data_IF_001000134833
#
_entry.id   IF_001000134833
#
_cell.length_a   1.000
_cell.length_b   1.000
_cell.length_c   1.000
_cell.angle_alpha   90.00
_cell.angle_beta   90.00
_cell.angle_gamma   90.00
#
_symmetry.space_group_name_H-M   'P 1'
#
loop_
_entity.id
_entity.type
_entity.pdbx_description
1 polymer ?
#
# COMPACT_ATOMS: atom_id res chain seq x y z
N UNK A 1 -3.95 15.02 0.70
CA UNK A 1 -4.24 14.48 1.19
C UNK A 1 -4.93 13.60 0.55
N UNK A 2 -6.03 14.21 -0.14
CA UNK A 2 -7.76 13.87 -0.83
C UNK A 2 -7.15 12.73 -1.63
N UNK A 3 -5.88 12.74 -2.28
CA UNK A 3 -5.72 11.73 -3.61
C UNK A 3 -4.99 10.32 -2.50
N UNK A 4 -4.76 10.43 -1.13
CA UNK A 4 -3.74 9.37 -0.63
C UNK A 4 -4.99 9.09 -0.06
N UNK A 5 -5.79 10.19 0.55
CA UNK A 5 -7.44 8.91 1.25
C UNK A 5 -8.21 8.36 0.15
N UNK A 6 -7.78 8.44 -0.74
CA UNK A 6 -8.90 7.61 -2.02
C UNK A 6 -8.45 6.65 -2.36
N UNK A 7 -6.53 6.51 -2.21
CA UNK A 7 -5.97 5.48 -2.68
C UNK A 7 -6.13 4.65 -1.55
N UNK A 8 -5.78 4.75 -0.32
CA UNK A 8 -5.97 3.66 0.13
C UNK A 8 -7.44 3.34 0.62
N UNK A 9 -8.21 3.93 0.67
CA UNK A 9 -9.69 3.60 1.09
C UNK A 9 -9.83 2.80 -0.15
N UNK A 10 -9.15 2.91 -1.52
CA UNK A 10 -10.17 1.75 -2.39
C UNK A 10 -8.70 0.52 -2.60
N UNK A 11 -7.62 0.36 -1.50
CA UNK A 11 -7.19 -0.60 -1.76
C UNK A 11 -7.77 -1.46 -0.37
N UNK A 12 -8.77 -1.03 0.02
CA UNK A 12 -9.46 -1.87 1.25
C UNK A 12 -8.66 -1.43 2.70
N UNK A 13 -8.04 -0.16 2.75
CA UNK A 13 -7.46 0.02 4.44
C UNK A 13 -8.78 1.08 4.75
N UNK A 14 -9.09 1.30 5.96
CA UNK A 14 -9.69 2.70 6.95
C UNK A 14 -8.71 3.97 6.67
N UNK A 15 -8.86 4.92 6.71
CA UNK A 15 -8.33 6.03 6.93
C UNK A 15 -9.10 7.00 7.67
N UNK A 16 -8.54 7.34 8.82
CA UNK A 16 -8.63 8.50 9.80
C UNK A 16 -7.77 9.41 9.68
N UNK A 17 -8.18 10.70 9.29
CA UNK A 17 -8.04 11.95 9.14
C UNK A 17 -7.62 12.56 10.39
N UNK A 18 -6.06 12.83 11.38
CA UNK A 18 -6.04 13.81 12.20
C UNK A 18 -6.53 15.37 11.89
N UNK A 19 -5.94 15.91 11.16
CA UNK A 19 -5.83 16.62 10.21
C UNK A 19 -6.11 17.31 9.14
N UNK A 20 -5.76 17.97 8.35
CA UNK A 20 -5.80 18.41 6.86
C UNK A 20 -4.24 17.78 6.28
N UNK A 21 -3.37 17.59 7.30
CA UNK A 21 -2.04 17.45 6.67
C UNK A 21 -1.31 15.50 7.28
N UNK A 22 -2.44 14.92 8.45
CA UNK A 22 -1.94 14.30 8.87
C UNK A 22 -2.75 12.46 8.84
N UNK A 23 -2.70 11.71 8.87
CA UNK A 23 -3.95 10.66 9.02
C UNK A 23 -2.90 9.20 9.62
N UNK A 24 -4.19 8.38 9.99
CA UNK A 24 -3.87 6.79 10.45
C UNK A 24 -4.79 5.92 9.12
N UNK A 25 -3.67 5.16 8.99
CA UNK A 25 -3.81 4.14 8.37
C UNK A 25 -4.59 2.88 9.16
N UNK A 26 -5.73 1.99 8.89
CA UNK A 26 -6.20 0.91 9.48
C UNK A 26 -6.40 -0.01 8.71
N UNK A 27 -5.99 -0.91 9.34
CA UNK A 27 -6.75 -2.83 8.61
C UNK A 27 -7.21 -3.83 9.87
N UNK A 28 -8.61 -3.70 9.67
CA UNK A 28 -9.56 -4.38 10.56
C UNK A 28 -9.68 -3.72 11.87
N UNK A 29 -9.04 -3.96 13.30
CA UNK A 29 -9.08 -3.33 14.15
C UNK A 29 -7.86 -2.85 14.75
N UNK A 30 -6.77 -2.72 13.56
CA UNK A 30 -5.38 -1.98 13.56
C UNK A 30 -4.80 -0.80 13.00
N UNK A 31 -4.79 -0.40 13.86
CA UNK A 31 -3.09 0.65 13.22
C UNK A 31 -2.25 -0.05 12.17
N UNK A 32 -1.66 0.49 11.29
CA UNK A 32 -0.99 -0.32 10.39
C UNK A 32 0.50 1.22 10.36
N UNK A 33 -0.01 2.22 9.55
CA UNK A 33 1.02 2.75 9.55
C UNK A 33 0.50 4.44 9.50
N UNK A 34 1.23 5.83 9.47
CA UNK A 34 0.21 6.93 9.42
C UNK A 34 1.07 7.51 7.85
N UNK A 35 0.20 8.41 7.83
CA UNK A 35 0.64 9.71 6.57
C UNK A 35 0.45 11.11 7.04
N UNK A 36 1.74 11.68 6.32
CA UNK A 36 2.55 13.04 6.35
C UNK A 36 2.88 13.47 5.55
N UNK A 37 1.52 14.77 5.28
CA UNK A 37 1.89 15.40 4.44
C UNK A 37 3.01 15.88 4.20
N UNK A 38 3.63 16.14 2.64
CA UNK A 38 4.75 16.63 1.95
C UNK A 38 4.96 17.05 1.27
N UNK A 39 4.31 18.91 1.13
CA UNK A 39 4.27 19.64 0.34
C UNK A 39 5.17 19.73 -0.90
N UNK A 40 6.14 19.56 -0.83
CA UNK A 40 7.23 19.39 -1.93
C UNK A 40 8.00 18.33 -2.37
N UNK A 41 7.10 17.48 -1.65
CA UNK A 41 7.59 15.87 -2.19
C UNK A 41 6.98 15.69 -3.54
N UNK A 42 8.35 14.82 -4.55
CA UNK A 42 8.36 15.01 -5.89
C UNK A 42 7.92 13.61 -5.57
N UNK A 43 6.97 12.90 -5.88
CA UNK A 43 6.54 11.41 -5.98
C UNK A 43 7.38 10.46 -6.62
N UNK A 44 8.28 11.01 -7.99
CA UNK A 44 9.23 10.24 -8.82
C UNK A 44 10.59 10.25 -8.12
N UNK A 45 10.93 10.84 -7.13
CA UNK A 45 12.02 10.53 -6.04
C UNK A 45 11.77 9.91 -5.26
N UNK A 46 10.51 9.81 -4.65
CA UNK A 46 10.21 9.25 -3.46
C UNK A 46 10.55 7.77 -3.23
N UNK A 47 12.03 7.70 -2.29
CA UNK A 47 12.65 6.26 -1.93
C UNK A 47 11.28 5.82 -0.92
N UNK A 48 10.82 5.73 -0.27
CA UNK A 48 9.71 5.39 1.14
C UNK A 48 8.73 3.93 0.13
N UNK A 49 9.21 3.39 1.08
CA UNK A 49 8.55 2.25 1.12
C UNK A 49 8.04 1.21 2.14
N UNK A 50 6.98 0.41 2.03
CA UNK A 50 6.74 -0.74 2.96
C UNK A 50 6.45 -2.20 2.61
N UNK A 51 6.90 -3.20 3.48
CA UNK A 51 6.18 -4.31 3.23
C UNK A 51 5.37 -5.07 4.21
N UNK A 52 4.36 -5.44 3.23
CA UNK A 52 2.84 -5.94 4.43
C UNK A 52 2.85 -7.25 4.38
N UNK A 53 3.55 -8.31 4.96
CA UNK A 53 3.53 -9.83 5.59
C UNK A 53 1.67 -10.17 5.44
N UNK A 54 1.43 -10.70 4.51
CA UNK A 54 -0.16 -10.43 4.21
C UNK A 54 -0.59 -12.43 4.44
N UNK A 55 -1.34 -12.95 5.00
CA UNK A 55 -1.49 -14.50 5.12
C UNK A 55 -2.04 -14.97 3.51
N UNK A 56 -2.72 -13.76 2.99
CA UNK A 56 -2.92 -14.33 1.59
C UNK A 56 -2.92 -13.56 0.38
N UNK A 57 -1.34 -13.23 -0.19
CA UNK A 57 -1.25 -12.53 -1.33
C UNK A 57 -1.87 -12.55 -2.47
N UNK A 58 -2.38 -13.71 -2.86
CA UNK A 58 -3.26 -14.11 -3.57
C UNK A 58 -4.46 -13.33 -3.60
N UNK A 59 -5.28 -13.06 -2.73
CA UNK A 59 -6.31 -12.55 -2.15
C UNK A 59 -6.12 -11.00 -2.38
N UNK A 60 -5.24 -10.40 -1.56
CA UNK A 60 -4.81 -8.99 -2.14
C UNK A 60 -4.34 -8.59 -3.57
N UNK A 61 -3.83 -9.36 -4.28
CA UNK A 61 -3.14 -8.95 -5.61
C UNK A 61 -4.41 -8.80 -7.05
N UNK A 62 -5.98 -9.91 -6.31
CA UNK A 62 -6.50 -10.30 -7.07
C UNK A 62 -7.76 -8.82 -6.84
N UNK A 63 -7.84 -8.04 -5.51
CA UNK A 63 -8.40 -7.47 -5.15
C UNK A 63 -8.00 -6.29 -5.68
N UNK A 64 -6.41 -5.83 -5.46
CA UNK A 64 -6.03 -4.11 -5.64
C UNK A 64 -5.88 -4.56 -7.27
N UNK A 65 -5.23 -5.32 -7.81
CA UNK A 65 -5.02 -5.26 -9.63
C UNK A 65 -6.87 -4.95 -10.06
N UNK A 66 -7.91 -5.42 -9.33
CA UNK A 66 -9.27 -4.81 -10.08
C UNK A 66 -9.24 -3.59 -10.00
N UNK A 67 -9.14 -2.72 -9.74
CA UNK A 67 -9.10 -1.47 -9.50
C UNK A 67 -7.64 -0.27 -9.76
N UNK A 68 -6.70 -1.45 -9.56
CA UNK A 68 -5.57 -0.59 -10.08
C UNK A 68 -4.30 -1.49 -11.15
N UNK A 69 -4.76 -1.39 -12.18
CA UNK A 69 -4.15 -1.80 -13.23
C UNK A 69 -2.89 -1.56 -13.34
N UNK A 70 -2.18 -0.48 -12.53
CA UNK A 70 -0.46 -0.41 -12.37
C UNK A 70 -0.01 -1.17 -11.35
N UNK A 71 -0.77 -1.93 -10.55
CA UNK A 71 -0.07 -3.00 -10.05
C UNK A 71 0.62 -3.96 -10.70
N UNK A 72 1.97 -4.48 -9.54
CA UNK A 72 2.81 -5.46 -10.55
C UNK A 72 2.30 -7.09 -10.57
N UNK A 73 2.94 -7.85 -11.54
CA UNK A 73 2.50 -9.02 -11.61
C UNK A 73 2.87 -9.38 -10.17
N UNK A 74 2.32 -10.82 -9.50
CA UNK A 74 2.23 -11.43 -8.37
C UNK A 74 3.12 -12.88 -8.88
N UNK A 75 4.26 -12.57 -8.12
CA UNK A 75 5.31 -13.79 -8.03
C UNK A 75 6.10 -13.74 -7.39
N UNK A 76 6.68 -15.66 -7.73
CA UNK A 76 7.54 -16.09 -6.38
C UNK A 76 9.09 -15.79 -6.64
N UNK A 77 9.74 -15.60 -5.43
CA UNK A 77 10.66 -14.85 -5.10
C UNK A 77 11.75 -15.94 -4.89
N UNK A 78 13.06 -15.52 -5.32
CA UNK A 78 14.11 -16.78 -4.80
C UNK A 78 14.14 -16.94 -3.01
N UNK A 79 13.90 -15.56 -2.42
CA UNK A 79 13.85 -15.43 -0.88
C UNK A 79 12.52 -16.15 -0.45
N UNK A 80 11.88 -17.21 -0.68
CA UNK A 80 10.40 -18.04 -0.31
C UNK A 80 9.43 -17.27 -0.50
N UNK A 81 9.14 -15.85 -0.79
CA UNK A 81 8.01 -15.09 -0.67
C UNK A 81 7.23 -15.40 -2.14
N UNK A 82 5.83 -15.37 -1.78
CA UNK A 82 5.07 -14.65 -3.01
C UNK A 82 4.82 -12.91 -2.80
N UNK A 83 5.18 -12.66 -3.62
CA UNK A 83 4.64 -11.11 -3.27
C UNK A 83 4.44 -10.02 -4.97
N UNK A 84 3.87 -8.60 -4.66
CA UNK A 84 3.81 -8.13 -5.95
C UNK A 84 3.86 -6.33 -4.83
N UNK A 85 3.76 -5.25 -5.74
CA UNK A 85 4.23 -4.50 -5.56
C UNK A 85 3.04 -2.80 -6.01
N UNK A 86 2.64 -2.00 -5.79
CA UNK A 86 1.96 -0.87 -5.91
C UNK A 86 2.64 0.21 -5.38
N UNK A 87 2.66 1.79 -6.33
CA UNK A 87 2.83 2.73 -5.50
C UNK A 87 1.45 3.57 -5.62
N UNK A 88 1.36 4.35 -4.22
CA UNK A 88 0.65 5.63 -4.30
C UNK A 88 0.66 6.44 -4.81
N UNK A 89 -0.23 7.29 -4.91
CA UNK A 89 -0.61 9.14 -5.69
C UNK A 89 1.24 9.64 -4.95
N UNK A 90 2.14 9.49 -4.24
CA UNK A 90 2.91 10.03 -3.56
C UNK A 90 4.23 9.25 -3.82
N UNK A 91 4.20 8.55 -4.98
CA UNK A 91 5.34 7.50 -5.13
C UNK A 91 5.76 6.38 -4.14
N UNK A 92 5.07 6.21 -2.91
CA UNK A 92 5.86 5.38 -2.07
C UNK A 92 5.30 4.10 -2.32
N UNK A 93 6.54 3.04 -2.24
CA UNK A 93 6.14 1.34 -2.37
C UNK A 93 5.65 0.64 -1.41
N UNK A 94 4.64 0.43 -2.13
CA UNK A 94 3.72 -0.94 -1.04
C UNK A 94 3.90 -2.08 -2.00
N UNK A 95 4.98 -3.18 -0.72
CA UNK A 95 4.83 -4.52 -1.21
C UNK A 95 3.90 -5.14 -0.34
N UNK A 96 3.34 -5.91 -1.07
CA UNK A 96 2.67 -7.42 -0.09
C UNK A 96 3.37 -8.89 -0.57
N UNK A 97 3.13 -9.67 0.34
CA UNK A 97 3.56 -10.92 0.08
C UNK A 97 3.16 -11.88 1.46
N UNK A 98 3.41 -13.12 0.89
CA UNK A 98 3.15 -14.27 1.62
C UNK A 98 4.50 -15.49 1.72
N UNK A 99 4.85 -15.85 2.44
CA UNK A 99 5.84 -16.82 2.37
C UNK A 99 5.07 -18.20 1.34
N UNK A 100 5.60 -18.85 0.21
CA UNK A 100 5.70 -20.14 -0.34
C UNK A 100 5.89 -21.17 0.58
N UNK A 101 4.78 -21.96 0.99
CA UNK A 101 4.65 -22.75 1.87
C UNK A 101 5.73 -23.98 1.21
#
# INVERSE_FOLDING_TARGET
MPDAVAFYESIGFDVIMYDDGYAWIHYEDGELFHLALVPELDPSANAAAGYFHVPDVSAWHKRISATHPDTSTLDDTPWNMREFSIKDPSGNLLRFGSNLD
#
